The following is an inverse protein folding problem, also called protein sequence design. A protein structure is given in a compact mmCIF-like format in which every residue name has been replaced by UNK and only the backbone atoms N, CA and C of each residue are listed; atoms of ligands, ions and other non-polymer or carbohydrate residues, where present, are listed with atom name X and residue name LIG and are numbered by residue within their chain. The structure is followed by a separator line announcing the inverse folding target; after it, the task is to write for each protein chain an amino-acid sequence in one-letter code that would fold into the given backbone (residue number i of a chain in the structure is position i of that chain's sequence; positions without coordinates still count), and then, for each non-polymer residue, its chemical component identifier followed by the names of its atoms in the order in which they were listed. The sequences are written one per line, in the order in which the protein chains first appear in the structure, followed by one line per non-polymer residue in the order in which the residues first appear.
data_IF_227021921686
#
_entry.id   IF_227021921686
#
_cell.length_a   1.000
_cell.length_b   1.000
_cell.length_c   1.000
_cell.angle_alpha   90.00
_cell.angle_beta   90.00
_cell.angle_gamma   90.00
#
_symmetry.space_group_name_H-M   'P 1'
#
loop_
_entity.id
_entity.type
_entity.pdbx_description
1 polymer ?
#
# COMPACT_ATOMS: atom_id res chain seq x y z
N UNK A 1 -9.57 13.59 -11.05
CA UNK A 1 -10.48 14.50 -12.19
C UNK A 1 -11.44 15.24 -11.47
N UNK A 2 -12.35 15.35 -11.82
CA UNK A 2 -13.26 16.91 -11.52
C UNK A 2 -13.96 16.14 -10.43
N UNK A 3 -14.16 14.78 -9.98
CA UNK A 3 -14.96 14.12 -9.43
C UNK A 3 -14.02 13.46 -8.01
N UNK A 4 -13.05 13.55 -8.63
CA UNK A 4 -11.46 12.91 -7.06
C UNK A 4 -10.50 13.96 -6.71
N UNK A 5 -10.54 14.46 -5.81
CA UNK A 5 -9.82 15.74 -6.07
C UNK A 5 -8.20 14.98 -5.61
N UNK A 6 -7.34 14.51 -6.31
CA UNK A 6 -6.44 14.02 -6.04
C UNK A 6 -5.32 15.59 -5.35
N UNK A 7 -4.80 15.00 -4.21
CA UNK A 7 -4.76 13.94 -3.19
C UNK A 7 -5.35 14.74 -2.12
N UNK A 8 -6.35 15.38 -2.25
CA UNK A 8 -7.29 15.77 -1.18
C UNK A 8 -8.20 14.77 -0.45
N UNK A 9 -8.59 13.64 -1.32
CA UNK A 9 -9.06 12.98 -0.70
C UNK A 9 -8.56 11.45 -0.37
N UNK A 10 -7.18 11.72 -0.63
CA UNK A 10 -6.47 10.26 -0.41
C UNK A 10 -6.31 9.58 -1.12
N UNK A 11 -5.11 8.19 -1.05
CA UNK A 11 -5.32 7.55 -2.44
C UNK A 11 -4.59 6.50 -1.35
N UNK A 12 -5.06 5.12 -1.61
CA UNK A 12 -4.82 4.07 -1.03
C UNK A 12 -4.59 2.86 -2.63
N UNK A 13 -3.33 3.19 -2.79
CA UNK A 13 -2.61 2.01 -3.27
C UNK A 13 -3.17 0.13 -2.61
N UNK A 14 -3.67 -0.67 -2.82
CA UNK A 14 -3.79 -1.74 -2.57
C UNK A 14 -2.66 -2.40 -2.93
N UNK A 15 -2.49 -2.48 -4.29
CA UNK A 15 -1.32 -3.39 -5.17
C UNK A 15 -0.69 -2.45 -6.21
N UNK A 16 0.28 -2.09 -5.83
CA UNK A 16 1.70 -1.15 -6.70
C UNK A 16 2.69 -1.53 -6.85
N UNK A 17 3.25 -1.49 -8.07
CA UNK A 17 4.91 -2.00 -7.91
C UNK A 17 5.11 -1.66 -9.91
N UNK A 18 6.52 -1.86 -9.93
CA UNK A 18 7.20 -1.07 -11.03
C UNK A 18 8.64 -2.31 -11.56
N UNK A 19 8.36 -2.08 -12.77
CA UNK A 19 9.70 -2.94 -13.33
C UNK A 19 9.81 -3.88 -13.31
N UNK A 20 10.65 -4.60 -12.67
CA UNK A 20 10.88 -6.18 -12.76
C UNK A 20 10.89 -6.38 -11.08
N UNK A 21 9.93 -5.50 -10.39
CA UNK A 21 9.52 -6.12 -8.94
C UNK A 21 8.84 -7.52 -8.56
N UNK A 22 9.43 -8.18 -7.66
CA UNK A 22 8.86 -9.05 -7.34
C UNK A 22 7.54 -9.11 -5.96
N UNK A 23 7.49 -8.11 -5.40
CA UNK A 23 6.51 -7.69 -4.79
C UNK A 23 5.71 -6.13 -4.85
N UNK A 24 4.84 -6.20 -4.73
CA UNK A 24 4.13 -4.91 -4.93
C UNK A 24 4.14 -4.31 -3.33
N UNK A 25 4.13 -3.21 -3.31
CA UNK A 25 3.67 -2.01 -2.63
C UNK A 25 2.64 -2.42 -1.94
N UNK A 26 1.73 -1.60 -0.66
CA UNK A 26 0.59 -0.87 -0.81
C UNK A 26 1.20 0.55 -0.01
N UNK A 27 0.68 1.49 -0.54
CA UNK A 27 0.98 2.97 0.10
C UNK A 27 -0.20 3.59 0.33
N UNK A 28 -0.52 4.81 0.99
CA UNK A 28 -0.99 5.98 0.82
C UNK A 28 -0.28 7.55 0.27
N UNK A 29 -1.37 7.73 -0.43
CA UNK A 29 -0.90 9.31 -0.52
C UNK A 29 -1.66 10.07 0.29
N UNK A 30 -1.68 11.23 0.64
CA UNK A 30 -2.67 12.02 1.35
C UNK A 30 -1.61 13.47 0.96
N UNK A 31 -2.57 14.34 1.96
CA UNK A 31 -2.54 15.80 2.58
C UNK A 31 -1.34 15.94 2.99
N UNK A 32 -0.81 16.95 3.62
CA UNK A 32 -0.09 17.05 5.33
C UNK A 32 -0.91 16.73 6.28
N UNK A 33 0.27 16.33 7.49
CA UNK A 33 -0.24 15.98 8.51
C UNK A 33 -1.16 14.50 8.55
N UNK A 34 0.09 13.65 7.94
CA UNK A 34 -0.27 12.32 8.04
C UNK A 34 0.72 11.26 8.06
N UNK A 35 1.47 11.08 9.17
CA UNK A 35 2.69 10.14 9.80
C UNK A 35 2.34 9.15 10.83
N UNK A 36 2.34 7.59 9.99
CA UNK A 36 2.31 6.47 10.42
C UNK A 36 3.74 6.13 11.50
N UNK A 37 3.88 7.29 12.35
CA UNK A 37 4.83 7.07 13.43
C UNK A 37 5.09 5.45 14.47
N UNK A 38 3.96 5.21 14.77
CA UNK A 38 3.95 4.21 15.75
C UNK A 38 3.23 3.01 15.03
N UNK A 39 3.42 3.25 13.82
CA UNK A 39 3.28 1.50 13.05
C UNK A 39 4.24 1.10 12.98
N UNK A 40 4.27 -0.33 13.24
CA UNK A 40 5.81 -1.16 13.82
C UNK A 40 5.71 -2.63 13.14
N UNK A 41 6.78 -3.26 12.25
CA UNK A 41 6.70 -4.50 11.35
C UNK A 41 6.47 -5.33 13.06
N UNK A 42 5.94 -6.76 12.67
CA UNK A 42 5.60 -7.40 13.14
C UNK A 42 4.94 -7.12 14.46
N UNK A 43 4.32 -6.11 14.53
CA UNK A 43 3.33 -5.40 15.57
C UNK A 43 2.00 -5.39 14.81
N UNK A 44 2.11 -4.36 13.93
CA UNK A 44 0.47 -3.78 13.56
C UNK A 44 0.12 -4.75 12.13
N UNK A 45 1.76 -4.82 11.63
CA UNK A 45 1.81 -5.71 10.26
C UNK A 45 2.86 -6.01 10.23
N UNK A 46 3.09 -7.28 8.94
CA UNK A 46 3.79 -8.35 8.67
C UNK A 46 4.23 -8.57 7.23
N UNK A 47 3.91 -8.11 6.85
CA UNK A 47 4.42 -7.29 5.43
C UNK A 47 6.23 -7.60 5.86
N UNK A 48 7.46 -7.12 4.35
CA UNK A 48 8.53 -6.74 4.54
C UNK A 48 9.13 -5.51 4.81
N UNK A 49 8.22 -4.91 5.54
CA UNK A 49 8.97 -3.56 5.77
C UNK A 49 8.46 -2.35 5.33
N UNK A 50 8.51 -1.50 5.85
CA UNK A 50 8.75 0.22 4.66
C UNK A 50 9.20 0.21 3.54
N UNK A 51 8.83 0.48 2.80
CA UNK A 51 9.45 1.47 1.46
C UNK A 51 10.72 2.74 1.86
N UNK A 52 12.11 2.08 1.06
CA UNK A 52 12.30 3.10 1.85
C UNK A 52 12.82 4.14 0.93
N UNK A 53 12.58 5.62 1.75
CA UNK A 53 13.16 7.20 1.43
C UNK A 53 14.24 7.44 0.94
N UNK A 54 14.31 8.92 0.55
CA UNK A 54 15.14 8.97 -0.19
C UNK A 54 16.70 9.11 0.13
N UNK A 55 16.78 8.84 2.10
CA UNK A 55 17.84 8.53 2.61
C UNK A 55 18.05 7.09 3.36
N UNK A 56 17.48 6.43 2.65
CA UNK A 56 17.06 5.13 3.50
C UNK A 56 16.71 5.02 4.72
N UNK A 57 15.35 6.35 5.18
CA UNK A 57 14.72 5.88 6.25
C UNK A 57 13.57 5.63 5.99
N UNK A 58 12.45 4.99 6.62
CA UNK A 58 11.21 4.40 6.35
C UNK A 58 10.13 5.35 5.77
N UNK A 59 9.53 5.03 4.73
CA UNK A 59 8.64 5.88 3.94
C UNK A 59 7.88 5.75 4.40
N UNK A 60 7.84 6.52 5.86
CA UNK A 60 6.09 6.77 6.82
C UNK A 60 5.42 7.85 7.20
N UNK A 61 5.96 9.35 6.02
CA UNK A 61 5.18 9.93 5.77
C UNK A 61 4.00 10.32 4.59
N UNK A 62 2.55 9.70 4.91
CA UNK A 62 1.83 9.88 3.61
C UNK A 62 1.75 11.28 3.22
N UNK A 63 2.42 12.15 3.31
CA UNK A 63 1.87 13.39 3.04
C UNK A 63 2.87 13.19 1.32
N UNK A 64 2.16 13.92 -0.01
CA UNK A 64 2.96 13.97 -1.05
C UNK A 64 4.09 14.08 -1.22
N UNK A 65 4.19 15.65 -0.63
CA UNK A 65 5.76 16.25 -0.07
C UNK A 65 6.07 16.43 0.90
N UNK A 66 6.10 14.79 1.93
CA UNK A 66 6.94 15.25 3.17
C UNK A 66 8.58 15.14 2.90
N UNK A 67 8.92 16.11 3.97
CA UNK A 67 10.45 16.48 3.70
C UNK A 67 10.99 15.04 4.11
N UNK A 68 11.98 14.92 3.70
CA UNK A 68 13.05 13.71 3.35
C UNK A 68 12.33 12.43 3.20
N UNK A 69 11.35 12.44 2.50
CA UNK A 69 11.06 11.37 1.17
C UNK A 69 11.06 11.80 -0.22
N UNK A 70 11.14 11.04 -0.84
CA UNK A 70 10.91 11.34 -2.89
C UNK A 70 9.97 12.06 -2.73
N UNK A 71 9.74 12.90 -3.60
CA UNK A 71 8.33 13.99 -4.23
C UNK A 71 7.31 12.69 -4.25
N UNK A 72 6.15 12.55 -3.93
CA UNK A 72 4.89 11.71 -4.24
C UNK A 72 5.23 10.71 -3.59
N UNK A 73 6.01 9.86 -2.71
CA UNK A 73 6.72 8.60 -2.38
C UNK A 73 5.48 8.40 -1.63
N UNK A 74 4.70 9.06 -0.72
CA UNK A 74 3.88 8.49 0.25
C UNK A 74 4.14 7.53 1.41
N UNK A 75 3.35 6.98 2.21
CA UNK A 75 3.89 6.06 2.92
C UNK A 75 3.61 4.47 2.66
N UNK A 76 4.49 4.13 2.27
CA UNK A 76 4.44 2.11 1.50
C UNK A 76 4.96 1.29 2.67
N UNK A 77 4.50 0.56 2.51
CA UNK A 77 4.81 -0.90 2.76
C UNK A 77 4.94 -2.03 1.92
N UNK A 78 6.10 -2.38 1.97
CA UNK A 78 6.65 -3.75 1.30
C UNK A 78 5.52 -5.11 1.44
N UNK A 79 4.91 -5.65 0.50
CA UNK A 79 4.40 -7.07 0.48
C UNK A 79 5.00 -8.22 0.05
N UNK A 80 5.02 -9.00 0.78
CA UNK A 80 5.62 -10.42 0.74
C UNK A 80 6.49 -10.75 -0.60
N UNK A 81 7.25 -10.87 -0.52
CA UNK A 81 8.08 -11.29 -2.09
C UNK A 81 6.92 -12.17 -3.04
N UNK A 82 6.53 -12.81 -4.15
CA UNK A 82 5.63 -12.92 -5.02
C UNK A 82 4.66 -12.50 -5.17
N UNK A 83 4.34 -11.57 -4.22
CA UNK A 83 3.12 -10.58 -4.23
C UNK A 83 2.84 -9.74 -5.63
N UNK A 84 3.77 -9.80 -6.63
CA UNK A 84 3.36 -9.33 -8.02
C UNK A 84 4.18 -9.99 -9.29
N UNK A 85 3.87 -9.63 -10.04
CA UNK A 85 4.38 -9.78 -11.81
C UNK A 85 4.57 -11.33 -11.84
N UNK A 86 5.81 -11.80 -12.39
CA UNK A 86 5.88 -13.65 -13.44
C UNK A 86 5.79 -14.06 -11.99
N UNK A 87 6.05 -13.72 -10.92
CA UNK A 87 6.00 -15.27 -9.81
C UNK A 87 4.39 -15.24 -8.91
N UNK A 88 4.12 -14.09 -8.92
CA UNK A 88 2.46 -14.54 -8.74
C UNK A 88 1.95 -15.01 -9.89
N UNK A 89 2.13 -14.78 -10.94
CA UNK A 89 1.53 -15.43 -12.17
C UNK A 89 1.75 -17.12 -12.29
N UNK A 90 2.73 -17.23 -12.06
CA UNK A 90 3.37 -18.44 -12.16
C UNK A 90 2.57 -19.29 -10.84
N UNK A 91 2.48 -18.60 -10.20
CA UNK A 91 2.11 -19.16 -8.65
C UNK A 91 0.05 -19.20 -9.00
N UNK A 92 -0.65 -19.25 -9.90
CA UNK A 92 -1.73 -18.75 -10.32
C UNK A 92 -2.52 -17.82 -9.57
N UNK A 93 -1.82 -16.59 -9.14
CA UNK A 93 -2.60 -15.50 -8.72
C UNK A 93 -2.65 -15.51 -6.83
N UNK A 94 -3.71 -14.30 -6.55
CA UNK A 94 -3.77 -14.73 -5.02
C UNK A 94 -5.17 -13.82 -4.96
N UNK A 95 -5.33 -14.00 -3.62
CA UNK A 95 -6.47 -12.65 -3.59
C UNK A 95 -5.47 -11.52 -2.20
N UNK A 96 -6.18 -10.75 -3.07
CA UNK A 96 -5.91 -9.49 -1.58
C UNK A 96 -7.26 -8.90 -1.09
N UNK A 97 -7.25 -8.69 -0.11
CA UNK A 97 -8.02 -7.97 0.74
C UNK A 97 -8.04 -6.90 1.50
N UNK A 98 -8.55 -5.82 1.54
CA UNK A 98 -8.30 -4.44 1.48
C UNK A 98 -9.27 -3.73 2.50
N UNK A 99 -9.21 -3.38 4.02
CA UNK A 99 -9.94 -2.72 4.28
C UNK A 99 -9.47 -1.52 4.72
N UNK A 100 -10.64 -0.28 4.59
CA UNK A 100 -10.98 0.84 5.23
C UNK A 100 -11.72 0.95 6.00
N UNK A 101 -11.02 1.16 7.16
CA UNK A 101 -12.74 1.52 8.37
C UNK A 101 -12.00 2.89 8.97
N UNK A 102 -12.49 3.70 8.64
CA UNK A 102 -12.23 4.87 9.27
C UNK A 102 -13.00 5.00 10.66
N UNK A 103 -13.93 4.36 11.15
CA UNK A 103 -14.46 4.29 12.30
C UNK A 103 -13.80 3.53 13.36
N UNK A 104 -13.11 2.59 13.03
CA UNK A 104 -12.14 1.55 13.54
C UNK A 104 -10.75 2.57 13.59
N UNK A 105 -10.38 3.74 12.83
CA UNK A 105 -9.07 4.19 12.75
C UNK A 105 -8.11 3.41 11.92
N UNK A 106 -8.65 2.57 11.07
CA UNK A 106 -7.29 1.69 10.27
C UNK A 106 -7.91 1.47 8.90
N UNK A 107 -6.48 0.93 8.12
CA UNK A 107 -6.52 1.06 6.72
C UNK A 107 -5.73 -0.58 7.01
N UNK A 108 -5.98 -1.80 6.23
CA UNK A 108 -5.46 -2.81 6.61
C UNK A 108 -5.54 -3.71 5.42
N UNK A 109 -4.63 -4.14 4.69
CA UNK A 109 -4.49 -5.15 3.86
C UNK A 109 -3.82 -6.57 3.93
N UNK A 110 -4.26 -7.42 3.39
CA UNK A 110 -3.72 -8.89 3.34
C UNK A 110 -3.74 -9.49 1.76
N UNK A 111 -2.48 -9.78 2.27
CA UNK A 111 -2.44 -10.69 0.72
C UNK A 111 -2.25 -12.64 0.93
N UNK A 112 -2.94 -13.19 0.19
CA UNK A 112 -3.48 -14.67 0.49
C UNK A 112 -3.28 -15.36 -0.55
N UNK A 113 -2.35 -16.13 -0.63
CA UNK A 113 -1.67 -16.91 -2.03
C UNK A 113 -2.59 -17.41 -2.28
N UNK A 114 -2.45 -17.85 -3.54
CA UNK A 114 -3.43 -19.04 -4.07
C UNK A 114 -3.39 -20.10 -3.25
N UNK A 115 -4.93 -20.59 -2.71
CA UNK A 115 -5.31 -22.04 -1.56
C UNK A 115 -5.07 -21.89 -0.45
N UNK A 116 -4.95 -20.18 -0.24
CA UNK A 116 -4.73 -19.55 1.49
C UNK A 116 -5.90 -18.82 2.11
N UNK A 117 -6.68 -18.92 0.74
CA UNK A 117 -8.05 -17.36 1.16
C UNK A 117 -8.88 -18.51 2.79
N UNK A 118 -8.37 -17.02 3.71
CA UNK A 118 -9.66 -17.85 4.58
C UNK A 118 -10.90 -18.06 4.35
N UNK A 119 -12.16 -19.01 4.51
CA UNK A 119 -13.46 -19.95 4.43
C UNK A 119 -14.31 -18.81 4.58
N UNK A 120 -14.52 -17.82 5.56
CA UNK A 120 -15.28 -16.41 5.73
C UNK A 120 -14.87 -15.58 4.67
N UNK A 121 -14.10 -15.87 3.86
CA UNK A 121 -13.60 -14.93 2.61
C UNK A 121 -14.71 -15.62 1.23
N UNK A 122 -14.82 -17.02 0.85
CA UNK A 122 -15.35 -17.73 0.10
C UNK A 122 -16.88 -17.95 0.95
N UNK A 123 -17.31 -17.84 1.86
CA UNK A 123 -18.45 -18.05 2.01
C UNK A 123 -18.91 -16.33 2.66
N UNK A 124 -18.37 -15.59 1.58
CA UNK A 124 -18.80 -14.26 1.39
C UNK A 124 -19.10 -13.65 2.80
N UNK A 125 -18.70 -13.53 4.02
CA UNK A 125 -19.18 -13.45 5.47
C UNK A 125 -18.03 -12.79 6.04
N UNK A 126 -16.93 -11.76 5.91
CA UNK A 126 -15.38 -11.65 5.92
C UNK A 126 -15.40 -11.11 7.57
N UNK A 127 -14.56 -11.67 8.44
CA UNK A 127 -14.34 -11.49 9.45
C UNK A 127 -12.81 -11.28 9.67
N UNK A 128 -12.36 -10.21 9.03
CA UNK A 128 -11.25 -9.57 9.28
C UNK A 128 -10.03 -9.70 10.27
N UNK A 129 -10.52 -9.39 11.60
CA UNK A 129 -10.13 -9.98 12.97
C UNK A 129 -9.76 -11.02 13.32
N UNK A 130 -10.11 -12.31 12.40
CA UNK A 130 -9.47 -13.76 12.50
C UNK A 130 -8.59 -14.10 11.41
N UNK A 131 -8.32 -12.65 10.26
CA UNK A 131 -6.84 -13.63 9.38
C UNK A 131 -5.81 -13.41 10.04
N UNK A 132 -5.60 -12.54 11.17
CA UNK A 132 -4.19 -12.58 12.06
C UNK A 132 -3.90 -11.17 11.28
N UNK A 133 -2.40 -10.95 12.26
CA UNK A 133 -1.54 -9.59 11.56
C UNK A 133 -1.86 -9.34 10.05
N UNK A 134 -2.25 -8.13 9.69
CA UNK A 134 -2.45 -8.07 8.16
C UNK A 134 -1.01 -7.85 7.92
N UNK A 135 -0.93 -7.44 6.24
CA UNK A 135 0.51 -7.67 5.41
C UNK A 135 0.92 -6.22 5.36
N UNK A 136 -0.03 -5.02 5.55
CA UNK A 136 0.07 -3.35 5.75
C UNK A 136 -1.20 -3.04 6.82
N UNK A 137 -0.58 -2.23 7.63
CA UNK A 137 -1.60 -2.18 8.62
C UNK A 137 -1.18 -0.41 7.92
N UNK A 138 -2.34 0.68 8.33
CA UNK A 138 -1.90 2.44 8.36
C UNK A 138 -2.91 2.73 9.40
N UNK A 139 -2.41 3.21 10.58
CA UNK A 139 -2.98 4.06 11.42
C UNK A 139 -3.88 5.25 11.25
N UNK A 140 -5.24 5.46 11.12
CA UNK A 140 -6.27 6.41 11.16
C UNK A 140 -6.13 7.63 12.38
N UNK A 141 -4.99 7.59 13.50
CA UNK A 141 -5.73 8.28 14.44
C UNK A 141 -5.84 9.67 14.26
N UNK A 142 -6.29 10.44 15.02
CA UNK A 142 -7.02 11.98 14.93
C UNK A 142 -5.58 12.38 14.68
N UNK A 143 -4.94 12.38 15.20
CA UNK A 143 -3.73 13.69 16.13
C UNK A 143 -2.11 12.84 15.37
N UNK A 144 -2.22 11.95 14.34
CA UNK A 144 -1.05 11.05 13.67
C UNK A 144 -1.70 11.72 12.08
N UNK A 145 -2.23 10.53 11.81
CA UNK A 145 -3.21 11.03 10.41
C UNK A 145 -4.27 10.02 10.13
N UNK A 146 -5.52 11.36 10.44
CA UNK A 146 -6.96 11.44 10.79
C UNK A 146 -7.55 10.81 9.37
N UNK A 147 -8.35 10.11 9.75
CA UNK A 147 -9.27 9.57 8.31
C UNK A 147 -9.99 10.21 7.50
N UNK A 148 -10.46 11.75 7.81
CA UNK A 148 -10.40 12.43 7.32
C UNK A 148 -9.39 12.79 5.96
N UNK A 149 -8.51 12.39 5.42
CA UNK A 149 -7.96 12.47 4.41
C UNK A 149 -8.09 11.41 3.36
N UNK A 150 -9.31 10.69 3.90
CA UNK A 150 -9.52 9.53 2.61
C UNK A 150 -11.12 9.41 2.98
N UNK A 151 -11.68 9.91 1.40
CA UNK A 151 -12.97 10.50 1.39
C UNK A 151 -13.77 9.81 -0.13
N UNK A 152 -14.67 9.41 -0.15
CA UNK A 152 -15.44 9.01 -1.77
C UNK A 152 -14.17 8.11 -2.79
N UNK A 153 -13.89 7.13 -1.82
CA UNK A 153 -12.73 5.94 -2.59
C UNK A 153 -13.38 5.50 -3.62
N UNK A 154 -12.93 5.31 -4.74
CA UNK A 154 -13.40 4.28 -6.52
C UNK A 154 -12.29 3.39 -6.41
N UNK A 155 -12.71 2.21 -7.07
CA UNK A 155 -11.43 1.33 -7.60
C UNK A 155 -10.92 1.61 -8.60
N UNK A 156 -9.89 1.64 -8.97
CA UNK A 156 -9.15 1.94 -9.94
C UNK A 156 -8.30 0.26 -10.94
N UNK A 157 -8.70 0.00 -11.55
CA UNK A 157 -7.45 -0.75 -12.47
C UNK A 157 -6.77 0.55 -13.42
N UNK A 158 -5.56 -0.04 -13.38
CA UNK A 158 -4.75 0.69 -14.64
C UNK A 158 -3.05 -0.19 -14.22
N UNK A 159 -2.81 -0.06 -15.90
CA UNK A 159 -1.41 0.26 -16.56
C UNK A 159 -0.66 1.13 -16.73
N UNK A 160 -0.11 1.72 -16.23
CA UNK A 160 1.24 2.88 -16.90
C UNK A 160 2.44 2.22 -17.25
N UNK A 161 2.78 3.77 -18.44
CA UNK A 161 4.52 3.08 -18.98
C UNK A 161 5.05 4.38 -18.27
N UNK A 162 6.77 4.03 -17.58
CA UNK A 162 7.03 5.44 -17.48
C UNK A 162 6.27 5.84 -16.35
N UNK A 163 6.31 7.57 -17.32
CA UNK A 163 5.39 8.47 -16.14
C UNK A 163 6.91 8.42 -15.14
N UNK A 164 6.17 9.42 -14.22
CA UNK A 164 6.59 9.98 -12.91
C UNK A 164 7.20 9.01 -12.17
N UNK A 165 6.59 7.60 -12.05
CA UNK A 165 7.87 7.05 -11.16
C UNK A 165 8.48 6.16 -11.97
N UNK A 166 8.58 5.70 -12.95
CA UNK A 166 8.76 4.87 -13.91
C UNK A 166 9.94 5.02 -14.51
N UNK A 167 9.93 6.60 -15.23
CA UNK A 167 11.03 6.67 -16.15
C UNK A 167 11.94 7.00 -15.30
N UNK A 168 12.12 7.83 -14.31
CA UNK A 168 12.88 8.27 -13.11
C UNK A 168 13.81 6.93 -12.89
N UNK A 169 13.36 6.06 -12.49
CA UNK A 169 13.64 4.70 -11.68
C UNK A 169 13.95 3.60 -12.20
N UNK A 170 13.75 3.66 -13.83
CA UNK A 170 14.09 2.92 -14.66
C UNK A 170 15.65 1.74 -14.96
N UNK A 171 16.76 2.72 -14.80
CA UNK A 171 17.96 2.67 -14.92
C UNK A 171 18.79 1.77 -13.55
N UNK A 172 18.28 1.71 -12.34
CA UNK A 172 18.43 1.35 -11.58
C UNK A 172 17.52 0.06 -11.12
N UNK A 173 16.39 -0.29 -11.34
CA UNK A 173 15.63 -1.69 -11.79
C UNK A 173 15.18 -2.25 -12.53
N UNK A 174 16.12 -1.85 -13.87
CA UNK A 174 16.62 -2.50 -14.72
C UNK A 174 17.74 -2.31 -15.81
N UNK A 175 18.84 -2.94 -15.07
CA UNK A 175 20.41 -3.04 -14.57
C UNK A 175 20.77 -3.81 -16.34
N UNK A 176 21.08 -3.04 -17.28
CA UNK A 176 21.58 -3.89 -18.44
C UNK A 176 20.37 -3.89 -19.57
N UNK A 177 19.60 -3.21 -19.43
CA UNK A 177 18.73 -2.67 -20.70
C UNK A 177 18.97 -0.99 -20.77
#
# INVERSE_FOLDING_TARGET
DAHHAWPRWGEYDILESIHNRTYAATTLHTRADCAQKDVNLNEEFKGQGWVPGSWGNKAKDCYVKAPGEYSNQGCGQKQPDGSWGRALNQAGGATWAAEWDPDNKYIRTWFFPRGKVPRDLLERRPVPASWGIPTSFFSLQPNDCSANHFERMRMVFDITFCGDWGGPTFGAHCPGI
#
